data_IF_912770114965
#
_entry.id   IF_912770114965
#
_cell.length_a   1.000
_cell.length_b   1.000
_cell.length_c   1.000
_cell.angle_alpha   90.00
_cell.angle_beta   90.00
_cell.angle_gamma   90.00
#
_symmetry.space_group_name_H-M   'P 1'
#
loop_
_entity.id
_entity.type
_entity.pdbx_description
1 polymer ?
#
# COMPACT_ATOMS: atom_id res chain seq x y z
N UNK A 1 0.14 -7.60 2.44
CA UNK A 1 1.50 -7.83 0.93
C UNK A 1 1.99 -8.89 0.50
N UNK A 2 1.16 -8.99 -0.60
CA UNK A 2 1.48 -10.39 -1.19
C UNK A 2 2.64 -10.34 -2.25
N UNK A 3 3.18 -9.43 -2.75
CA UNK A 3 3.90 -9.04 -3.67
C UNK A 3 4.25 -10.29 -4.40
N UNK A 4 2.99 -10.15 -5.32
CA UNK A 4 2.51 -11.23 -6.34
C UNK A 4 3.54 -11.53 -7.40
N UNK A 5 4.19 -9.92 -8.08
CA UNK A 5 5.28 -10.08 -8.98
C UNK A 5 5.97 -10.98 -9.23
N UNK A 6 6.89 -11.57 -7.58
CA UNK A 6 7.97 -12.36 -7.21
C UNK A 6 7.43 -13.68 -7.39
N UNK A 7 6.10 -14.04 -7.90
CA UNK A 7 5.71 -15.47 -8.19
C UNK A 7 4.85 -16.09 -9.46
N UNK A 8 5.16 -14.60 -10.26
CA UNK A 8 4.02 -14.58 -11.72
C UNK A 8 5.37 -14.53 -12.07
N UNK A 9 5.70 -16.41 -13.00
CA UNK A 9 5.88 -16.52 -13.99
C UNK A 9 5.11 -17.54 -15.35
N UNK A 10 5.45 -16.94 -16.31
CA UNK A 10 4.76 -17.66 -17.53
C UNK A 10 3.22 -17.61 -17.59
N UNK A 11 2.74 -16.31 -17.45
CA UNK A 11 1.35 -15.79 -17.18
C UNK A 11 0.73 -16.63 -16.22
N UNK A 12 1.39 -17.26 -15.09
CA UNK A 12 0.72 -17.96 -13.93
C UNK A 12 1.16 -17.24 -12.44
N UNK A 13 0.47 -17.51 -11.28
CA UNK A 13 0.77 -16.93 -10.20
C UNK A 13 1.27 -18.73 -9.74
N UNK A 14 2.90 -18.82 -8.89
CA UNK A 14 3.10 -20.44 -8.25
C UNK A 14 3.13 -20.41 -6.50
N UNK A 15 2.16 -20.27 -6.37
CA UNK A 15 1.79 -20.54 -4.85
C UNK A 15 1.07 -21.82 -4.29
N UNK A 16 2.27 -22.20 -2.85
CA UNK A 16 1.94 -23.07 -2.18
C UNK A 16 2.04 -24.34 -3.32
N UNK A 17 2.95 -24.43 -4.44
CA UNK A 17 3.33 -25.18 -5.06
C UNK A 17 1.54 -25.21 -6.21
N UNK A 18 0.82 -24.57 -6.47
CA UNK A 18 -0.31 -25.00 -7.38
C UNK A 18 0.24 -23.69 -8.60
N UNK A 19 -0.11 -23.69 -9.29
CA UNK A 19 0.22 -22.64 -11.08
C UNK A 19 -1.37 -22.05 -11.32
N UNK A 20 -1.44 -21.00 -10.66
CA UNK A 20 -2.58 -20.16 -10.63
C UNK A 20 -3.11 -19.04 -11.86
N UNK A 21 -3.87 -18.98 -13.01
CA UNK A 21 -4.49 -17.95 -13.69
C UNK A 21 -4.52 -16.60 -12.48
N UNK A 22 -4.53 -15.81 -13.32
CA UNK A 22 -4.78 -14.63 -12.90
C UNK A 22 -6.29 -14.20 -11.95
N UNK A 23 -7.24 -15.00 -12.74
CA UNK A 23 -8.78 -15.06 -12.24
C UNK A 23 -9.04 -16.31 -10.90
N UNK A 24 -7.90 -17.31 -10.70
CA UNK A 24 -7.94 -17.83 -9.89
C UNK A 24 -7.20 -17.48 -8.97
N UNK A 25 -5.87 -16.65 -8.65
CA UNK A 25 -5.52 -15.68 -7.75
C UNK A 25 -5.75 -14.74 -7.43
N UNK A 26 -7.00 -13.86 -7.92
CA UNK A 26 -8.36 -13.16 -7.62
C UNK A 26 -8.97 -13.70 -6.55
N UNK A 27 -9.32 -14.90 -7.28
CA UNK A 27 -10.23 -15.81 -6.14
C UNK A 27 -9.79 -16.78 -5.15
N UNK A 28 -8.60 -16.97 -5.21
CA UNK A 28 -7.68 -16.65 -3.82
C UNK A 28 -7.44 -15.74 -2.70
N UNK A 29 -7.47 -14.74 -3.14
CA UNK A 29 -7.20 -13.43 -2.48
C UNK A 29 -9.17 -12.89 -1.80
N UNK A 30 -9.88 -13.50 -2.35
CA UNK A 30 -11.00 -12.95 -1.91
C UNK A 30 -11.43 -14.12 -0.96
N UNK A 31 -11.31 -15.45 -1.48
CA UNK A 31 -11.87 -16.49 0.06
C UNK A 31 -10.87 -16.10 1.18
N UNK A 32 -9.39 -15.63 1.31
CA UNK A 32 -8.70 -14.82 2.37
C UNK A 32 -9.25 -13.67 2.91
N UNK A 33 -9.87 -12.94 2.31
CA UNK A 33 -10.89 -11.59 2.44
C UNK A 33 -12.03 -12.43 2.92
N UNK A 34 -12.56 -13.20 2.38
CA UNK A 34 -13.75 -13.57 3.23
C UNK A 34 -13.76 -14.51 4.48
N UNK A 35 -12.52 -15.05 4.56
CA UNK A 35 -12.31 -16.18 5.76
C UNK A 35 -11.50 -15.46 6.61
N UNK A 36 -10.95 -14.14 7.17
CA UNK A 36 -10.18 -13.65 7.89
C UNK A 36 -10.68 -12.24 7.81
N UNK A 37 -10.55 -11.21 8.78
CA UNK A 37 -10.08 -9.62 9.06
C UNK A 37 -9.01 -8.60 8.15
N UNK A 38 -8.96 -9.69 7.01
CA UNK A 38 -8.05 -8.65 5.71
C UNK A 38 -9.09 -7.46 5.54
N UNK A 39 -7.74 -6.26 5.60
CA UNK A 39 -8.46 -5.11 5.82
C UNK A 39 -7.35 -4.29 4.70
N UNK A 40 -6.79 -4.64 4.11
CA UNK A 40 -5.60 -4.26 2.82
C UNK A 40 -5.01 -5.17 2.23
N UNK A 41 -5.06 -5.17 1.06
CA UNK A 41 -4.51 -6.38 0.08
C UNK A 41 -3.25 -5.68 -0.55
N UNK A 42 -2.16 -5.69 -0.75
CA UNK A 42 -0.88 -5.31 -1.42
C UNK A 42 -0.40 -5.59 -2.55
N UNK A 43 -0.35 -5.34 -3.27
CA UNK A 43 0.13 -6.30 -4.73
C UNK A 43 -0.06 -7.63 -4.73
N UNK A 44 -1.68 -7.71 -4.67
CA UNK A 44 -2.33 -8.86 -4.90
C UNK A 44 -2.15 -9.86 -6.40
N UNK A 45 -2.04 -9.06 -7.19
CA UNK A 45 -1.49 -9.23 -8.32
C UNK A 45 -0.22 -8.86 -8.99
N UNK A 46 0.35 -9.25 -10.05
CA UNK A 46 1.72 -9.14 -10.75
C UNK A 46 2.18 -7.76 -11.22
N UNK A 47 2.88 -6.41 -11.27
CA UNK A 47 2.89 -5.37 -11.30
C UNK A 47 2.34 -4.96 -13.13
N UNK A 48 3.13 -6.04 -14.01
CA UNK A 48 2.40 -5.66 -15.22
C UNK A 48 0.82 -6.50 -15.99
N UNK A 49 0.33 -7.37 -15.13
CA UNK A 49 -0.82 -7.86 -14.63
C UNK A 49 -2.36 -6.94 -15.13
N UNK A 50 -1.87 -5.77 -15.96
CA UNK A 50 -3.06 -4.49 -16.08
C UNK A 50 -4.43 -5.03 -16.20
N UNK A 51 -4.29 -5.72 -17.27
CA UNK A 51 -5.99 -6.37 -17.83
C UNK A 51 -6.73 -7.14 -16.05
N UNK A 52 -6.42 -7.42 -15.22
CA UNK A 52 -6.86 -8.37 -14.06
C UNK A 52 -6.65 -7.37 -13.09
N UNK A 53 -6.48 -6.29 -12.12
CA UNK A 53 -6.09 -5.47 -11.53
C UNK A 53 -7.35 -4.75 -11.52
N UNK A 54 -8.53 -4.43 -12.62
CA UNK A 54 -9.55 -4.12 -12.20
C UNK A 54 -10.40 -5.14 -11.81
N UNK A 55 -10.56 -5.95 -12.07
CA UNK A 55 -11.17 -7.67 -11.62
C UNK A 55 -10.53 -7.70 -9.92
N UNK A 56 -9.80 -7.71 -10.09
CA UNK A 56 -9.13 -7.69 -8.54
C UNK A 56 -10.21 -6.59 -7.91
N UNK A 57 -9.94 -5.28 -8.22
CA UNK A 57 -10.59 -4.13 -7.46
C UNK A 57 -11.85 -4.52 -7.30
N UNK A 58 -12.76 -5.10 -8.38
CA UNK A 58 -14.42 -4.89 -8.47
C UNK A 58 -14.39 -6.20 -7.21
N UNK A 59 -13.57 -7.37 -7.31
CA UNK A 59 -14.03 -8.46 -6.54
C UNK A 59 -14.05 -8.11 -5.09
N UNK A 60 -12.90 -7.24 -4.67
CA UNK A 60 -12.62 -6.99 -3.06
C UNK A 60 -12.20 -6.01 -2.63
N UNK A 61 -12.47 -4.99 -3.37
CA UNK A 61 -12.35 -3.13 -3.36
C UNK A 61 -13.72 -2.64 -2.58
N UNK A 62 -14.78 -3.36 -2.09
CA UNK A 62 -15.78 -2.91 -1.45
C UNK A 62 -15.59 -3.26 0.26
N UNK A 63 -14.86 -4.28 0.30
CA UNK A 63 -14.35 -5.02 1.37
C UNK A 63 -13.05 -4.19 2.41
N UNK A 64 -12.11 -4.14 1.07
CA UNK A 64 -10.44 -4.06 1.50
C UNK A 64 -9.99 -2.70 0.30
N UNK A 65 -8.59 -2.69 1.76
CA UNK A 65 -8.24 -1.34 0.58
C UNK A 65 -7.10 -2.46 -0.36
N UNK A 66 -7.30 -2.17 -1.71
CA UNK A 66 -6.26 -2.59 -2.85
C UNK A 66 -5.22 -1.47 -3.11
N UNK A 67 -4.18 -1.61 -2.51
CA UNK A 67 -3.25 -1.03 -2.45
C UNK A 67 -2.03 -1.10 -3.52
N UNK A 68 -1.64 -0.84 -4.37
CA UNK A 68 -0.70 -0.76 -4.84
C UNK A 68 1.01 -0.20 -4.57
N UNK A 69 1.78 -1.43 -4.91
CA UNK A 69 3.14 -0.78 -4.62
C UNK A 69 4.35 -1.14 -5.64
N UNK A 70 4.55 -2.34 -6.23
CA UNK A 70 5.05 -2.05 -7.57
C UNK A 70 4.10 -1.88 -8.33
N UNK A 71 2.98 -2.38 -8.24
CA UNK A 71 1.82 -1.77 -9.57
C UNK A 71 1.82 -0.34 -9.90
N UNK A 72 2.24 0.46 -8.92
CA UNK A 72 1.65 1.88 -8.70
C UNK A 72 3.41 2.57 -9.06
N UNK A 73 4.63 2.09 -8.01
CA UNK A 73 5.87 2.18 -7.97
C UNK A 73 5.81 4.10 -7.65
N UNK A 74 4.91 4.86 -7.15
CA UNK A 74 4.80 5.46 -6.56
C UNK A 74 5.24 6.91 -8.32
N UNK A 75 4.69 6.34 -9.14
CA UNK A 75 4.71 7.06 -10.29
C UNK A 75 3.55 7.53 -11.09
N UNK A 76 3.39 8.92 -10.79
CA UNK A 76 2.54 9.61 -11.65
C UNK A 76 1.65 9.41 -12.79
N UNK A 77 2.52 8.35 -13.70
CA UNK A 77 2.45 8.43 -14.72
C UNK A 77 1.42 6.29 -15.06
N UNK A 78 1.82 5.68 -13.76
CA UNK A 78 1.32 4.44 -13.61
C UNK A 78 -0.46 4.53 -12.42
N UNK A 79 0.19 5.96 -11.99
CA UNK A 79 -1.17 5.87 -10.82
C UNK A 79 -2.10 6.48 -11.76
N UNK A 80 -2.27 7.51 -12.37
CA UNK A 80 -3.32 8.09 -13.61
C UNK A 80 -3.60 7.28 -14.29
N UNK A 81 -3.03 6.29 -15.14
CA UNK A 81 -3.46 5.11 -15.57
C UNK A 81 -4.59 3.78 -14.75
N UNK A 82 -4.31 4.22 -13.70
CA UNK A 82 -4.56 2.88 -12.18
C UNK A 82 -5.90 3.59 -11.93
N UNK A 83 -6.16 4.82 -12.06
CA UNK A 83 -7.51 5.63 -12.11
C UNK A 83 -8.32 5.20 -12.79
N UNK A 84 -7.83 6.02 -14.26
CA UNK A 84 -8.74 5.79 -15.43
C UNK A 84 -9.40 3.90 -15.66
N UNK A 85 -8.13 3.09 -15.35
CA UNK A 85 -8.84 1.89 -15.45
C UNK A 85 -9.79 1.67 -14.05
N UNK A 86 -9.80 2.39 -13.09
CA UNK A 86 -10.30 1.40 -11.67
C UNK A 86 -9.73 0.48 -11.30
N UNK A 87 -8.11 0.61 -11.23
CA UNK A 87 -7.54 -0.78 -10.71
C UNK A 87 -6.99 -0.81 -9.39
N UNK A 88 -7.64 0.52 -8.69
CA UNK A 88 -6.72 0.27 -6.86
C UNK A 88 -7.80 1.33 -6.47
N UNK A 89 -7.52 1.36 -5.16
CA UNK A 89 -8.14 2.46 -3.87
C UNK A 89 -7.42 2.76 -3.46
N UNK A 90 -5.56 2.41 -3.14
CA UNK A 90 -4.61 3.19 -2.29
C UNK A 90 -3.42 2.84 -2.85
N UNK A 91 -2.40 3.63 -2.37
CA UNK A 91 -1.07 3.93 -2.77
C UNK A 91 -0.09 3.41 -1.74
N UNK A 92 0.79 2.31 -1.93
CA UNK A 92 1.70 2.75 -0.80
C UNK A 92 2.90 3.50 -1.59
N UNK A 93 3.57 4.53 -1.26
CA UNK A 93 4.06 5.39 -1.11
C UNK A 93 5.81 5.47 -0.85
N UNK A 94 6.40 5.35 -1.57
CA UNK A 94 8.06 5.57 -0.92
C UNK A 94 8.49 6.23 -2.14
N UNK A 95 9.36 7.32 -1.74
CA UNK A 95 9.91 8.73 -2.12
C UNK A 95 10.64 8.09 -3.11
N UNK A 96 11.97 6.86 -2.55
CA UNK A 96 13.14 6.49 -3.37
C UNK A 96 12.84 5.73 -4.55
N UNK A 97 11.06 5.71 -4.84
CA UNK A 97 10.59 4.65 -6.03
C UNK A 97 10.85 6.54 -7.03
N UNK A 98 10.60 7.42 -6.65
CA UNK A 98 10.42 8.35 -7.72
C UNK A 98 11.77 8.97 -7.46
N UNK A 99 12.59 9.67 -6.62
CA UNK A 99 13.68 9.77 -6.59
C UNK A 99 13.08 11.72 -5.47
N UNK A 100 12.58 12.27 -5.38
CA UNK A 100 12.68 13.31 -4.75
C UNK A 100 11.15 13.72 -4.25
N UNK A 101 11.06 14.34 -3.24
CA UNK A 101 9.69 15.10 -2.40
C UNK A 101 8.63 15.43 -3.51
N UNK A 102 9.24 16.42 -4.49
CA UNK A 102 8.37 17.47 -5.33
C UNK A 102 7.63 16.38 -6.12
N UNK A 103 8.24 15.22 -6.67
CA UNK A 103 7.41 14.46 -7.53
C UNK A 103 6.70 13.27 -6.52
N UNK A 104 6.91 13.13 -5.46
CA UNK A 104 6.14 12.21 -4.53
C UNK A 104 5.26 12.88 -3.90
N UNK A 105 5.20 14.41 -3.71
CA UNK A 105 4.11 15.24 -3.66
C UNK A 105 2.94 14.89 -4.89
N UNK A 106 3.54 15.08 -6.30
CA UNK A 106 2.62 14.59 -7.34
C UNK A 106 1.94 13.40 -7.05
N UNK A 107 2.56 12.25 -6.80
CA UNK A 107 2.09 11.16 -6.62
C UNK A 107 0.93 11.23 -5.62
N UNK A 108 1.09 11.84 -4.09
CA UNK A 108 0.68 11.96 -3.28
C UNK A 108 -1.24 12.31 -4.04
N UNK A 109 -0.53 13.33 -4.32
CA UNK A 109 -2.09 14.38 -5.44
C UNK A 109 -2.80 13.73 -5.79
N UNK A 110 -2.10 12.87 -6.64
CA UNK A 110 -3.32 12.54 -7.82
C UNK A 110 -4.07 11.53 -6.82
N UNK A 111 -3.17 10.28 -6.37
CA UNK A 111 -4.00 9.67 -5.05
C UNK A 111 -5.09 10.19 -4.61
N UNK A 112 -4.40 11.32 -3.45
CA UNK A 112 -5.90 11.89 -2.60
C UNK A 112 -6.83 12.43 -3.85
N UNK A 113 -6.72 13.29 -4.94
CA UNK A 113 -7.77 13.80 -5.57
C UNK A 113 -8.28 12.86 -6.28
N UNK A 114 -7.57 11.22 -6.58
CA UNK A 114 -8.71 10.25 -6.98
C UNK A 114 -9.62 9.59 -5.31
N UNK A 115 -9.82 10.38 -4.58
CA UNK A 115 -10.29 9.73 -3.31
C UNK A 115 -9.69 8.73 -2.37
N UNK A 116 -8.53 8.17 -2.85
CA UNK A 116 -7.24 7.24 -2.89
C UNK A 116 -6.79 7.27 -1.39
N UNK A 117 -6.64 6.58 -0.09
CA UNK A 117 -6.02 6.45 0.73
C UNK A 117 -4.33 6.56 0.58
N UNK A 118 -3.39 6.54 1.01
CA UNK A 118 -2.07 6.96 1.07
C UNK A 118 -1.12 6.48 2.31
N UNK A 119 -0.68 5.11 2.11
CA UNK A 119 0.18 4.68 3.14
C UNK A 119 1.55 5.40 2.68
N UNK A 120 2.09 5.43 3.54
CA UNK A 120 3.74 6.57 3.64
C UNK A 120 4.56 4.72 3.89
N UNK A 121 5.35 4.61 3.19
CA UNK A 121 6.43 3.36 3.70
C UNK A 121 7.86 3.38 3.31
N UNK A 122 8.48 2.59 4.50
CA UNK A 122 10.00 2.54 4.33
C UNK A 122 10.59 1.25 3.22
N UNK A 123 11.31 1.27 2.71
CA UNK A 123 12.22 0.55 2.06
C UNK A 123 12.65 -0.93 3.14
N UNK A 124 12.97 -2.21 2.42
CA UNK A 124 12.95 -3.96 3.37
C UNK A 124 14.77 -3.11 3.19
N UNK A 125 15.54 -2.58 3.18
CA UNK A 125 17.27 -1.93 3.51
C UNK A 125 16.60 -0.34 3.98
N UNK A 126 16.65 0.03 4.83
CA UNK A 126 16.95 1.18 5.73
C UNK A 126 17.84 1.48 6.96
N UNK A 127 17.88 2.85 6.92
CA UNK A 127 18.87 3.47 8.27
C UNK A 127 18.00 3.82 9.33
N UNK A 128 18.97 4.75 10.57
CA UNK A 128 18.66 5.55 11.64
C UNK A 128 17.41 6.41 11.23
N UNK A 129 17.89 7.13 10.01
CA UNK A 129 17.07 8.25 9.66
C UNK A 129 15.28 8.32 9.71
N UNK A 130 15.03 9.06 10.76
CA UNK A 130 13.40 9.10 11.03
C UNK A 130 12.22 9.83 10.21
N UNK A 131 13.01 10.59 8.83
CA UNK A 131 12.03 11.86 8.18
C UNK A 131 11.08 11.60 7.76
N UNK A 132 10.83 9.97 7.48
CA UNK A 132 9.51 9.82 6.93
C UNK A 132 8.28 9.70 7.85
N UNK A 133 8.67 9.39 9.19
CA UNK A 133 7.25 9.59 10.26
C UNK A 133 6.97 10.84 9.84
N UNK A 134 8.03 12.18 9.96
CA UNK A 134 7.39 13.74 9.80
C UNK A 134 6.85 13.42 8.33
N UNK A 135 7.18 12.91 7.47
CA UNK A 135 6.54 13.22 6.30
C UNK A 135 4.66 12.78 5.79
N UNK A 136 4.79 11.40 6.92
CA UNK A 136 3.53 11.01 7.12
C UNK A 136 2.49 11.56 8.13
N UNK A 137 3.20 12.02 9.19
CA UNK A 137 2.09 13.53 9.79
C UNK A 137 1.70 14.53 8.81
N UNK A 138 2.72 15.25 8.36
CA UNK A 138 2.85 16.77 7.53
C UNK A 138 2.14 16.58 6.45
N UNK A 139 2.49 15.10 5.86
CA UNK A 139 1.33 15.24 4.19
C UNK A 139 0.21 14.61 4.94
N UNK A 140 -0.76 14.01 6.12
CA UNK A 140 -1.72 13.16 6.33
C UNK A 140 -1.86 12.25 5.53
N UNK A 141 -1.01 11.09 5.88
CA UNK A 141 -0.75 9.75 5.53
C UNK A 141 -1.94 9.42 6.20
N UNK A 142 -2.82 8.42 5.68
CA UNK A 142 -3.62 7.27 6.27
C UNK A 142 -2.94 6.37 7.11
N UNK A 143 -1.97 5.55 6.41
CA UNK A 143 -0.61 4.98 7.16
C UNK A 143 0.64 5.27 7.13
N UNK A 144 0.91 4.52 7.80
CA UNK A 144 2.56 4.12 7.57
C UNK A 144 3.15 2.74 7.79
N UNK A 145 3.58 2.15 7.24
CA UNK A 145 4.56 0.84 6.87
C UNK A 145 6.00 1.08 6.77
N UNK A 146 6.46 0.65 8.53
CA UNK A 146 7.61 0.86 8.59
C UNK A 146 8.57 -0.58 8.81
N UNK A 147 7.79 -1.55 9.11
CA UNK A 147 8.64 -2.85 9.57
C UNK A 147 8.23 -2.95 10.89
N UNK A 148 8.56 -4.22 11.48
CA UNK A 148 8.14 -4.33 13.08
C UNK A 148 8.98 -3.55 13.83
N UNK A 149 8.05 -3.95 14.86
CA UNK A 149 8.70 -3.07 16.38
C UNK A 149 9.43 -3.98 16.89
N UNK A 150 10.66 -4.33 15.91
CA UNK A 150 11.91 -5.01 16.09
C UNK A 150 13.27 -4.16 15.17
N UNK A 151 14.38 -4.16 16.05
CA UNK A 151 15.85 -3.38 14.66
C UNK A 151 15.68 -1.71 15.15
N UNK A 152 16.62 -1.11 14.71
CA UNK A 152 16.77 -0.34 15.56
C UNK A 152 16.22 0.95 14.57
N UNK A 153 16.58 0.53 13.36
CA UNK A 153 16.34 1.47 12.00
C UNK A 153 14.39 1.42 11.74
N UNK A 154 13.87 0.94 12.32
CA UNK A 154 12.36 0.45 12.25
C UNK A 154 11.86 1.20 13.49
N UNK A 155 12.53 0.64 15.09
CA UNK A 155 11.90 1.22 15.76
C UNK A 155 12.57 3.36 15.96
N UNK A 156 13.68 3.36 15.06
CA UNK A 156 13.47 5.01 14.93
C UNK A 156 12.30 6.37 14.50
N UNK A 157 11.54 5.49 12.94
CA UNK A 157 10.41 5.97 13.10
C UNK A 157 9.11 6.10 14.14
N UNK A 158 9.24 4.66 14.76
CA UNK A 158 8.06 4.77 15.89
C UNK A 158 8.64 5.87 17.28
N UNK A 159 9.35 6.08 17.74
CA UNK A 159 10.00 7.12 18.33
C UNK A 159 9.72 8.37 17.96
N UNK A 160 10.04 8.24 16.39
CA UNK A 160 9.62 10.31 16.01
C UNK A 160 8.39 10.03 16.08
N UNK A 161 7.47 9.37 15.74
CA UNK A 161 5.89 9.51 16.35
C UNK A 161 5.69 9.75 17.91
N UNK A 162 6.38 8.99 18.55
CA UNK A 162 6.31 9.39 19.81
C UNK A 162 6.09 10.43 20.38
N UNK A 163 7.49 11.22 19.93
CA UNK A 163 8.23 12.59 19.87
C UNK A 163 7.40 13.48 19.17
N UNK A 164 6.79 13.47 17.89
CA UNK A 164 5.61 14.43 17.51
C UNK A 164 4.13 14.65 18.31
N UNK A 165 4.09 12.88 18.62
CA UNK A 165 2.19 12.72 19.40
C UNK A 165 2.82 14.13 21.00
N UNK A 166 3.64 13.64 21.83
CA UNK A 166 4.23 14.74 22.69
C UNK A 166 4.32 16.03 22.48
N UNK A 167 5.18 16.44 21.28
CA UNK A 167 5.39 17.68 20.91
C UNK A 167 3.69 18.62 20.38
N UNK A 168 2.80 17.96 19.77
CA UNK A 168 2.05 18.30 19.30
C UNK A 168 0.44 18.06 20.20
N UNK A 169 0.45 17.04 20.63
CA UNK A 169 -1.01 16.76 21.32
C UNK A 169 -1.73 16.12 20.92
N UNK A 170 -1.24 15.37 19.77
CA UNK A 170 -2.23 15.17 18.26
C UNK A 170 -2.38 13.71 18.69
N UNK A 171 -3.56 12.74 19.30
CA UNK A 171 -3.80 11.56 19.38
C UNK A 171 -3.79 10.52 18.01
N UNK A 172 -2.79 9.69 18.17
CA UNK A 172 -2.67 8.47 17.07
C UNK A 172 -4.50 8.24 16.75
N UNK A 173 -4.87 8.24 15.76
CA UNK A 173 -6.25 7.83 15.41
C UNK A 173 -6.35 6.45 15.71
N UNK A 174 -7.06 6.08 16.70
CA UNK A 174 -7.55 4.68 16.78
C UNK A 174 -8.16 3.98 15.54
N UNK A 175 -7.31 3.07 15.04
CA UNK A 175 -7.62 1.78 13.84
C UNK A 175 -9.49 1.51 13.91
N UNK A 176 -10.17 2.20 12.80
CA UNK A 176 -11.05 2.05 12.58
C UNK A 176 -12.10 0.65 13.03
N UNK A 177 -12.72 0.52 13.87
CA UNK A 177 -13.09 -0.82 14.26
C UNK A 177 -13.68 -1.52 13.33
N UNK A 178 -13.64 -2.79 13.41
CA UNK A 178 -14.66 -3.25 11.92
C UNK A 178 -15.77 -2.76 11.89
N UNK A 179 -16.40 -2.42 10.77
CA UNK A 179 -17.96 -1.89 10.76
C UNK A 179 -18.01 -0.53 10.64
N UNK A 180 -17.02 0.36 11.09
CA UNK A 180 -17.17 1.71 11.19
C UNK A 180 -16.48 2.05 9.85
N UNK A 181 -17.73 2.31 8.73
CA UNK A 181 -16.97 3.14 7.40
C UNK A 181 -16.03 4.02 7.61
N UNK A 182 -15.17 4.58 6.95
CA UNK A 182 -15.01 5.66 6.93
C UNK A 182 -15.15 6.92 6.05
#
# INVERSE_FOLDING_TARGET
DVASSHFYEDGHYRLDGNQLTSTEMIAQLADWVERYPIVSVEDGLAEEDWAHWPLLRQRIGDKVLVLGDDFLCTNPMRIRRAIDATAATALLLKVNQIGTLSEAAEAYQLARNAGWMVTISARSGETEDSWLADLAVGWRGDQLKVGSITQSERLAKYNRLLAIEAETGWPMVKWPAAGEAA
#
